data_IF_498143177026
#
_entry.id   IF_498143177026
#
_cell.length_a   1.000
_cell.length_b   1.000
_cell.length_c   1.000
_cell.angle_alpha   90.00
_cell.angle_beta   90.00
_cell.angle_gamma   90.00
#
_symmetry.space_group_name_H-M   'P 1'
#
loop_
_entity.id
_entity.type
_entity.pdbx_description
1 polymer ?
#
# COMPACT_ATOMS: atom_id res chain seq x y z
N UNK A 1 25.71 -12.49 -4.67
CA UNK A 1 25.56 -12.47 -3.33
C UNK A 1 24.21 -13.61 -3.18
N UNK A 2 24.43 -13.77 -1.63
CA UNK A 2 23.46 -14.62 -1.01
C UNK A 2 22.70 -13.79 -0.28
N UNK A 3 21.24 -13.84 -0.60
CA UNK A 3 20.35 -12.78 -0.14
C UNK A 3 19.28 -14.15 1.01
N UNK A 4 18.82 -13.36 2.05
CA UNK A 4 17.93 -13.65 2.65
C UNK A 4 16.72 -12.89 2.93
N UNK A 5 15.54 -13.40 2.17
CA UNK A 5 14.46 -12.69 1.81
C UNK A 5 13.58 -12.98 3.07
N UNK A 6 13.09 -11.99 4.07
CA UNK A 6 11.71 -12.63 4.85
C UNK A 6 10.59 -11.76 4.99
N UNK A 7 9.37 -12.32 4.75
CA UNK A 7 8.11 -11.80 5.08
C UNK A 7 7.31 -12.39 5.05
N UNK A 8 6.18 -12.37 6.13
CA UNK A 8 5.22 -13.37 6.75
C UNK A 8 4.72 -13.61 5.37
N UNK A 9 4.02 -13.09 4.63
CA UNK A 9 3.37 -12.87 3.20
C UNK A 9 4.03 -13.34 2.06
N UNK A 10 5.47 -13.57 2.23
CA UNK A 10 6.23 -13.64 0.90
C UNK A 10 5.58 -14.53 0.01
N UNK A 11 5.54 -14.23 -1.56
CA UNK A 11 6.51 -12.28 -1.88
C UNK A 11 6.42 -11.53 -0.99
N UNK A 12 5.07 -11.27 -1.24
CA UNK A 12 4.42 -9.82 -0.56
C UNK A 12 5.29 -8.05 -1.37
N UNK A 13 5.81 -7.48 -0.25
CA UNK A 13 6.00 -6.00 -1.02
C UNK A 13 7.52 -6.24 -1.74
N UNK A 14 7.91 -8.20 -1.82
CA UNK A 14 9.19 -8.47 -2.58
C UNK A 14 8.68 -8.45 -3.86
N UNK A 15 7.27 -9.10 -3.97
CA UNK A 15 6.65 -9.68 -5.48
C UNK A 15 7.85 -9.54 -6.62
N UNK A 16 7.80 -8.07 -6.99
CA UNK A 16 8.81 -7.47 -8.30
C UNK A 16 9.97 -7.43 -7.90
N UNK A 17 10.25 -7.35 -6.56
CA UNK A 17 11.87 -6.97 -6.34
C UNK A 17 12.70 -8.50 -6.48
N UNK A 18 12.21 -9.65 -5.80
CA UNK A 18 12.64 -10.50 -5.58
C UNK A 18 13.43 -11.41 -7.34
N UNK A 19 12.27 -11.73 -8.61
CA UNK A 19 12.64 -11.86 -9.36
C UNK A 19 13.69 -10.91 -10.22
N UNK A 20 13.53 -9.87 -9.91
CA UNK A 20 14.44 -9.13 -10.23
C UNK A 20 16.19 -9.02 -10.09
N UNK A 21 16.12 -9.36 -8.63
CA UNK A 21 17.52 -9.58 -8.01
C UNK A 21 17.96 -11.26 -8.56
N UNK A 22 17.39 -11.85 -8.98
CA UNK A 22 17.59 -13.34 -9.77
C UNK A 22 18.11 -12.94 -10.55
N UNK A 23 17.46 -12.09 -11.82
CA UNK A 23 18.29 -11.47 -13.21
C UNK A 23 19.46 -10.82 -13.03
N UNK A 24 19.99 -10.88 -11.67
CA UNK A 24 20.84 -10.03 -11.40
C UNK A 24 22.19 -11.17 -10.90
N UNK A 25 21.71 -11.99 -10.97
CA UNK A 25 22.39 -13.09 -10.57
C UNK A 25 22.50 -13.48 -9.45
N UNK A 26 21.86 -12.74 -8.06
CA UNK A 26 22.13 -13.15 -6.51
C UNK A 26 21.24 -14.83 -6.10
N UNK A 27 21.92 -15.31 -5.61
CA UNK A 27 21.19 -16.33 -4.99
C UNK A 27 20.26 -15.99 -3.80
N UNK A 28 18.97 -15.81 -3.97
CA UNK A 28 17.70 -16.14 -3.39
C UNK A 28 17.10 -16.75 -2.50
N UNK A 29 17.10 -16.93 -1.12
CA UNK A 29 16.59 -17.97 -0.18
C UNK A 29 15.38 -17.27 0.80
N UNK A 30 14.26 -17.32 0.94
CA UNK A 30 13.22 -16.86 1.48
C UNK A 30 13.02 -17.84 2.83
N UNK A 31 12.23 -16.78 3.70
CA UNK A 31 11.30 -17.38 4.80
C UNK A 31 10.00 -16.77 4.53
N UNK A 32 8.74 -17.26 5.00
CA UNK A 32 7.66 -16.80 5.37
C UNK A 32 6.72 -17.95 5.54
N UNK A 33 5.06 -17.94 6.17
CA UNK A 33 4.09 -18.42 6.39
C UNK A 33 3.18 -18.65 4.88
N UNK A 34 3.37 -17.93 3.77
CA UNK A 34 1.61 -17.26 2.76
C UNK A 34 1.94 -18.74 1.96
N UNK A 35 1.61 -19.05 1.28
CA UNK A 35 1.27 -20.38 0.23
C UNK A 35 1.17 -19.70 -0.95
N UNK A 36 1.36 -18.50 -1.34
CA UNK A 36 1.23 -17.50 -2.67
C UNK A 36 2.66 -18.12 -3.70
N UNK A 37 2.40 -18.04 -5.01
CA UNK A 37 3.25 -18.31 -5.57
C UNK A 37 4.42 -17.49 -5.83
N UNK A 38 5.54 -17.86 -6.05
CA UNK A 38 6.50 -16.68 -6.24
C UNK A 38 7.86 -17.05 -7.33
N UNK A 39 8.64 -16.67 -7.73
CA UNK A 39 9.78 -16.93 -8.70
C UNK A 39 10.03 -18.11 -8.45
N UNK A 40 10.24 -19.34 -9.29
CA UNK A 40 10.83 -21.04 -8.81
C UNK A 40 12.55 -21.05 -8.59
N UNK A 41 13.32 -19.82 -8.85
CA UNK A 41 14.52 -19.97 -8.55
C UNK A 41 14.79 -19.39 -6.90
N UNK A 42 14.21 -19.36 -6.54
CA UNK A 42 13.87 -18.44 -4.75
C UNK A 42 13.50 -19.68 -4.01
N UNK A 43 14.42 -20.31 -3.22
CA UNK A 43 14.21 -21.90 -2.09
C UNK A 43 13.53 -21.26 -1.32
N UNK A 44 11.83 -21.08 -0.93
CA UNK A 44 11.06 -20.58 0.33
C UNK A 44 10.81 -22.18 1.35
N UNK A 45 11.67 -21.20 2.21
CA UNK A 45 10.79 -21.98 3.92
C UNK A 45 9.89 -21.53 4.51
N UNK A 46 8.86 -22.19 4.39
CA UNK A 46 7.81 -22.11 5.03
C UNK A 46 7.31 -22.73 6.25
N UNK A 47 7.13 -21.62 6.80
CA UNK A 47 6.18 -21.99 9.04
C UNK A 47 4.71 -21.61 8.72
N UNK A 48 4.62 -22.69 9.44
CA UNK A 48 2.95 -22.71 9.74
C UNK A 48 2.64 -21.67 11.17
N UNK A 49 1.92 -20.55 10.94
CA UNK A 49 0.95 -19.86 11.76
C UNK A 49 -0.29 -20.17 11.70
N UNK A 50 -1.07 -20.33 12.92
CA UNK A 50 -2.35 -20.73 13.04
C UNK A 50 -2.50 -19.33 14.73
N UNK A 51 -3.93 -19.03 14.28
CA UNK A 51 -4.80 -18.59 15.49
C UNK A 51 -3.93 -19.06 16.75
N UNK A 52 -3.69 -18.61 17.95
CA UNK A 52 -3.57 -18.59 19.33
C UNK A 52 -4.63 -18.10 19.79
N UNK A 53 -5.73 -18.57 20.93
CA UNK A 53 -6.31 -18.83 21.53
C UNK A 53 -5.73 -18.04 23.03
N UNK A 54 -5.32 -16.91 23.51
CA UNK A 54 -4.57 -16.21 24.89
C UNK A 54 -6.13 -16.05 25.31
N UNK A 55 -6.63 -16.56 26.85
CA UNK A 55 -7.67 -16.33 27.47
C UNK A 55 -6.95 -15.36 29.13
N UNK A 56 -7.66 -14.30 29.19
CA UNK A 56 -7.49 -13.84 30.66
C UNK A 56 -6.10 -12.89 30.08
N UNK A 57 -5.93 -12.57 29.22
CA UNK A 57 -4.49 -11.61 29.07
C UNK A 57 -4.95 -10.75 27.83
N UNK A 58 -4.48 -9.49 28.49
CA UNK A 58 -4.41 -8.26 27.95
C UNK A 58 -4.53 -8.29 26.70
N UNK A 59 -5.13 -7.18 25.74
CA UNK A 59 -5.35 -7.76 24.26
C UNK A 59 -3.58 -7.79 23.42
N UNK A 60 -3.33 -6.44 24.14
CA UNK A 60 -1.68 -6.29 23.11
C UNK A 60 -0.69 -7.37 23.76
N UNK A 61 -0.89 -8.19 25.05
CA UNK A 61 0.04 -9.30 25.11
C UNK A 61 -0.22 -10.37 23.65
N UNK A 62 -1.74 -10.71 24.08
CA UNK A 62 -1.73 -11.36 22.09
C UNK A 62 -0.68 -11.09 21.06
N UNK A 63 -0.82 -9.59 20.62
CA UNK A 63 -0.09 -9.62 19.80
C UNK A 63 1.68 -9.70 19.65
N UNK A 64 2.23 -9.54 21.15
CA UNK A 64 3.65 -9.09 21.32
C UNK A 64 3.51 -11.23 21.10
N UNK A 65 2.58 -11.71 22.19
CA UNK A 65 2.95 -13.66 21.74
C UNK A 65 3.01 -14.02 20.34
N UNK A 66 1.99 -13.28 19.75
CA UNK A 66 1.87 -13.78 17.98
C UNK A 66 3.82 -13.28 17.95
N UNK A 67 4.21 -11.82 18.04
CA UNK A 67 5.64 -11.98 17.02
C UNK A 67 6.72 -13.08 17.87
N UNK A 68 6.43 -13.18 19.11
CA UNK A 68 7.53 -14.53 19.43
C UNK A 68 6.96 -15.84 18.94
N UNK A 69 6.00 -15.68 18.58
CA UNK A 69 6.19 -17.21 17.94
C UNK A 69 6.25 -17.19 16.59
N UNK A 70 5.60 -15.99 15.83
CA UNK A 70 6.19 -15.85 14.27
C UNK A 70 8.07 -15.88 14.27
N UNK A 71 8.52 -15.33 15.26
CA UNK A 71 10.48 -14.87 15.57
C UNK A 71 11.30 -15.93 15.67
N UNK A 72 10.36 -17.30 16.64
CA UNK A 72 10.71 -18.86 16.79
C UNK A 72 10.79 -19.72 15.47
N UNK A 73 10.31 -19.38 14.60
CA UNK A 73 9.65 -20.38 13.43
C UNK A 73 10.46 -19.75 12.56
N UNK A 74 10.67 -18.25 12.66
CA UNK A 74 11.77 -18.19 11.41
C UNK A 74 12.97 -18.38 12.04
N UNK A 75 13.49 -18.10 13.17
CA UNK A 75 14.53 -18.61 14.10
C UNK A 75 14.94 -19.63 13.28
N UNK A 76 13.73 -20.73 13.60
CA UNK A 76 14.18 -22.57 13.71
C UNK A 76 14.68 -22.72 11.97
N UNK A 77 14.34 -21.65 11.24
CA UNK A 77 14.31 -22.39 9.85
C UNK A 77 15.40 -21.46 9.29
N UNK A 78 16.07 -20.24 9.47
CA UNK A 78 17.40 -19.49 9.63
C UNK A 78 18.35 -20.77 10.40
N UNK A 79 18.56 -21.31 11.42
CA UNK A 79 19.35 -22.20 11.63
C UNK A 79 19.80 -23.32 10.94
N UNK A 80 18.31 -23.72 10.40
CA UNK A 80 18.71 -25.26 9.01
C UNK A 80 19.03 -25.15 7.94
N UNK A 81 19.14 -23.58 7.76
CA UNK A 81 19.91 -23.27 6.64
C UNK A 81 21.51 -23.19 7.28
N UNK A 82 21.87 -22.21 8.36
CA UNK A 82 23.00 -22.37 8.78
C UNK A 82 23.50 -23.32 9.04
N UNK A 83 22.94 -24.62 9.22
CA UNK A 83 23.45 -26.11 9.72
C UNK A 83 23.53 -26.53 8.15
N UNK A 84 22.75 -26.19 7.17
CA UNK A 84 23.10 -26.52 5.88
C UNK A 84 24.66 -25.95 5.11
N UNK A 85 25.31 -25.43 5.95
CA UNK A 85 25.94 -24.54 5.49
C UNK A 85 26.25 -23.03 4.64
N UNK A 86 24.59 -22.69 4.37
CA UNK A 86 24.18 -21.64 3.57
C UNK A 86 24.22 -20.49 5.17
N UNK A 87 24.68 -19.56 4.42
CA UNK A 87 24.52 -18.43 5.52
C UNK A 87 24.27 -16.64 4.45
N UNK A 88 23.60 -15.71 4.88
CA UNK A 88 23.64 -14.43 3.52
C UNK A 88 24.54 -13.62 3.69
N UNK A 89 24.79 -13.44 2.80
CA UNK A 89 25.40 -12.04 2.81
C UNK A 89 25.03 -11.08 3.02
N UNK A 90 23.67 -10.60 3.28
CA UNK A 90 22.67 -9.79 3.66
C UNK A 90 21.07 -10.00 3.94
N UNK A 91 20.80 -9.95 4.93
CA UNK A 91 19.36 -10.10 5.43
C UNK A 91 18.59 -8.43 5.10
N UNK A 92 17.19 -8.72 3.99
CA UNK A 92 16.03 -7.82 3.50
C UNK A 92 14.65 -8.44 4.63
N UNK A 93 14.65 -8.15 5.47
CA UNK A 93 13.50 -8.63 6.22
C UNK A 93 12.18 -7.64 6.49
N UNK A 94 10.86 -7.76 6.44
CA UNK A 94 9.93 -7.22 7.37
C UNK A 94 9.62 -7.26 8.56
N UNK A 95 9.48 -6.31 9.02
CA UNK A 95 9.68 -6.55 10.60
C UNK A 95 8.33 -6.09 11.51
N UNK A 96 7.01 -6.43 10.68
CA UNK A 96 6.08 -5.27 11.11
C UNK A 96 5.29 -6.39 11.77
N UNK A 97 5.53 -8.40 12.20
CA UNK A 97 5.34 -9.19 12.30
C UNK A 97 5.93 -9.88 13.62
N UNK A 98 7.30 -9.30 14.11
CA UNK A 98 8.07 -10.45 14.65
C UNK A 98 9.30 -11.04 14.01
N UNK A 99 8.76 -11.14 12.88
CA UNK A 99 9.62 -12.23 11.82
C UNK A 99 11.45 -12.02 11.71
N UNK A 100 11.32 -10.63 12.16
CA UNK A 100 12.98 -10.22 12.09
C UNK A 100 13.78 -10.04 13.91
N UNK A 101 12.96 -10.41 14.30
CA UNK A 101 13.97 -10.03 15.94
C UNK A 101 14.56 -11.06 16.08
N UNK A 102 14.99 -12.69 15.55
CA UNK A 102 16.14 -13.41 16.12
C UNK A 102 17.21 -13.09 14.75
N UNK A 103 16.93 -12.92 13.96
CA UNK A 103 17.63 -12.81 12.71
C UNK A 103 19.04 -12.12 12.91
N UNK A 104 19.06 -11.78 13.92
CA UNK A 104 20.78 -10.81 14.16
C UNK A 104 21.33 -11.78 14.77
N UNK A 105 20.45 -12.77 15.77
CA UNK A 105 21.11 -13.62 16.67
C UNK A 105 21.68 -14.66 15.84
N UNK A 106 21.07 -15.15 14.97
CA UNK A 106 20.91 -16.63 14.38
C UNK A 106 22.25 -16.38 12.88
N UNK A 107 22.65 -14.89 12.53
CA UNK A 107 23.75 -14.61 11.37
C UNK A 107 24.10 -13.33 12.02
N UNK A 108 25.05 -13.25 12.92
CA UNK A 108 25.76 -11.87 13.50
C UNK A 108 26.59 -11.39 12.72
N UNK A 109 27.03 -12.12 11.45
CA UNK A 109 27.83 -11.30 10.15
C UNK A 109 27.59 -11.06 9.27
N UNK A 110 26.01 -11.33 8.87
CA UNK A 110 25.32 -11.17 8.23
C UNK A 110 24.33 -9.16 8.86
N UNK A 111 24.61 -8.11 7.94
CA UNK A 111 24.00 -7.15 7.38
C UNK A 111 22.40 -7.20 7.57
N UNK A 112 21.76 -6.46 8.05
CA UNK A 112 20.56 -6.60 8.14
C UNK A 112 19.16 -5.41 7.66
N UNK A 113 19.10 -5.27 6.79
CA UNK A 113 18.21 -3.88 6.47
C UNK A 113 16.82 -4.26 6.61
N UNK A 114 15.90 -3.30 7.10
CA UNK A 114 14.38 -4.46 7.17
C UNK A 114 13.44 -3.07 6.39
N UNK A 115 12.49 -2.89 6.10
CA UNK A 115 11.19 -2.49 5.62
C UNK A 115 10.08 -2.60 6.84
N UNK A 116 10.47 -1.71 7.34
CA UNK A 116 9.24 -1.45 8.44
C UNK A 116 7.86 -0.68 8.15
N UNK A 117 7.85 -0.08 7.06
CA UNK A 117 6.98 0.53 6.56
C UNK A 117 6.58 2.48 7.05
N UNK A 118 6.00 1.95 8.75
CA UNK A 118 5.32 3.40 9.25
C UNK A 118 5.55 3.22 10.35
N UNK A 119 6.05 4.58 11.38
CA UNK A 119 6.22 4.48 12.64
C UNK A 119 4.59 5.23 12.51
N UNK A 120 4.33 4.49 13.96
CA UNK A 120 2.71 4.79 13.94
C UNK A 120 2.81 5.95 14.94
N UNK A 121 1.68 6.78 14.40
CA UNK A 121 1.35 8.16 15.61
C UNK A 121 -0.10 8.40 15.19
N UNK A 122 -0.65 9.23 16.18
CA UNK A 122 -1.92 9.26 16.52
C UNK A 122 -3.24 9.55 15.06
N UNK A 123 -2.14 10.55 14.65
CA UNK A 123 -3.29 10.67 12.96
C UNK A 123 -3.44 9.39 11.82
N UNK A 124 -2.31 8.29 12.28
CA UNK A 124 -2.46 7.20 11.44
C UNK A 124 -3.86 6.29 12.08
N UNK A 125 -3.92 6.80 13.16
CA UNK A 125 -5.87 5.92 13.67
C UNK A 125 -6.85 6.63 13.72
N UNK A 126 -6.60 7.78 12.42
CA UNK A 126 -7.90 8.51 11.70
C UNK A 126 -8.51 9.77 12.85
N UNK A 127 -7.46 10.02 14.08
CA UNK A 127 -7.86 10.95 14.79
C UNK A 127 -7.31 12.17 14.60
N UNK A 128 -7.82 13.55 14.28
CA UNK A 128 -7.58 15.11 14.58
C UNK A 128 -6.65 14.82 15.77
N UNK A 129 -5.58 15.91 15.10
CA UNK A 129 -4.49 16.19 15.95
C UNK A 129 -4.63 16.56 17.58
N UNK A 130 -5.96 17.34 17.25
CA UNK A 130 -6.71 18.13 18.47
C UNK A 130 -7.19 16.92 19.72
N UNK A 131 -7.79 15.68 19.33
CA UNK A 131 -7.90 14.68 19.68
C UNK A 131 -7.36 13.86 20.63
N UNK A 132 -7.81 13.82 21.93
CA UNK A 132 -7.21 13.52 22.72
C UNK A 132 -7.26 11.86 22.99
N UNK A 133 -5.94 10.91 22.57
CA UNK A 133 -5.90 9.21 22.92
C UNK A 133 -6.38 9.17 23.88
N UNK A 134 -7.12 7.91 23.88
CA UNK A 134 -7.62 6.91 24.82
C UNK A 134 -6.34 6.40 25.66
N UNK A 135 -6.28 5.87 26.51
CA UNK A 135 -4.98 4.89 27.34
C UNK A 135 -4.68 4.10 26.55
N UNK A 136 -6.09 3.43 25.97
CA UNK A 136 -5.71 2.00 25.21
C UNK A 136 -4.99 2.04 23.26
N UNK A 137 -5.86 3.27 23.21
CA UNK A 137 -5.06 4.07 21.63
C UNK A 137 -3.39 4.18 21.85
N UNK A 138 -3.25 5.00 23.28
CA UNK A 138 -1.52 5.34 23.43
C UNK A 138 -1.14 3.84 24.06
N UNK A 139 -1.34 2.81 24.41
CA UNK A 139 -0.30 1.64 24.46
C UNK A 139 -0.35 0.66 23.39
N UNK A 140 -1.76 0.96 22.63
CA UNK A 140 -1.76 0.50 21.26
C UNK A 140 -0.49 0.88 20.33
N UNK A 141 -0.50 2.02 20.10
CA UNK A 141 0.86 3.13 19.58
C UNK A 141 2.66 2.42 19.90
N UNK A 142 2.28 2.31 21.57
CA UNK A 142 3.23 2.36 21.92
C UNK A 142 3.67 0.87 22.09
N UNK A 143 3.48 -0.15 21.82
CA UNK A 143 3.17 -1.37 21.57
C UNK A 143 3.99 -1.48 20.35
N UNK A 144 3.08 -1.32 19.09
CA UNK A 144 3.61 -1.24 17.70
C UNK A 144 4.65 -0.86 17.84
N UNK A 145 4.75 0.50 17.97
CA UNK A 145 6.59 1.26 18.14
C UNK A 145 7.31 0.72 18.57
N UNK A 146 7.55 -0.13 19.76
CA UNK A 146 7.95 -0.65 20.24
C UNK A 146 8.93 -1.88 19.47
N UNK A 147 8.14 -2.42 19.19
CA UNK A 147 8.81 -3.92 17.96
C UNK A 147 9.79 -3.52 17.10
N UNK A 148 9.12 -2.42 16.42
CA UNK A 148 9.80 -1.46 15.37
C UNK A 148 11.31 -0.87 15.86
N UNK A 149 10.71 -0.53 17.21
CA UNK A 149 12.44 0.70 17.63
C UNK A 149 13.12 -0.51 17.91
N UNK A 150 12.64 -2.12 18.48
CA UNK A 150 13.68 -3.01 18.68
C UNK A 150 14.52 -3.76 17.03
N UNK A 151 13.49 -3.78 16.26
CA UNK A 151 13.64 -3.97 14.50
C UNK A 151 14.92 -3.10 14.10
N UNK A 152 14.31 -1.63 14.56
CA UNK A 152 15.89 -0.51 14.01
C UNK A 152 17.27 -0.23 14.56
N UNK A 153 16.99 -0.93 15.60
CA UNK A 153 18.33 -1.26 16.91
C UNK A 153 18.87 -2.27 15.84
N UNK A 154 18.74 -3.26 15.92
CA UNK A 154 19.42 -4.33 15.51
C UNK A 154 19.87 -4.51 13.58
N UNK A 155 19.04 -3.30 13.29
CA UNK A 155 19.28 -3.70 11.83
C UNK A 155 20.69 -2.43 11.80
N UNK A 156 21.22 -2.54 10.09
CA UNK A 156 22.14 -1.83 10.04
C UNK A 156 21.58 -0.79 9.14
N UNK A 157 20.57 -0.96 8.05
CA UNK A 157 19.66 -0.15 7.42
C UNK A 157 18.10 -0.42 7.57
N UNK A 158 17.33 1.05 7.23
CA UNK A 158 16.15 0.71 6.66
C UNK A 158 15.37 1.30 5.58
N UNK A 159 14.80 0.19 4.83
CA UNK A 159 14.05 0.84 3.39
C UNK A 159 12.83 1.39 3.69
N UNK A 160 12.52 2.64 3.02
CA UNK A 160 10.68 3.42 3.72
C UNK A 160 10.92 3.93 2.27
N UNK A 161 8.93 3.47 1.26
CA UNK A 161 8.80 3.68 0.42
C UNK A 161 9.09 5.34 0.13
N UNK A 162 8.59 6.07 1.36
CA UNK A 162 8.38 7.57 0.57
C UNK A 162 9.06 8.56 2.40
N UNK A 163 9.28 9.65 1.69
CA UNK A 163 9.41 10.60 2.71
C UNK A 163 8.56 11.04 3.44
N UNK A 164 7.78 10.99 3.70
CA UNK A 164 6.65 11.11 5.08
C UNK A 164 6.53 9.44 5.63
N UNK A 165 6.94 8.52 5.15
CA UNK A 165 6.87 7.54 6.10
C UNK A 165 8.23 7.33 6.91
N UNK A 166 9.53 7.87 6.43
CA UNK A 166 10.48 8.11 6.83
C UNK A 166 10.65 9.41 7.96
N UNK A 167 10.09 10.44 7.81
CA UNK A 167 9.76 11.57 8.88
C UNK A 167 8.68 10.92 10.44
N UNK A 168 8.29 10.06 10.03
CA UNK A 168 6.83 9.04 11.10
C UNK A 168 8.48 8.80 11.94
N UNK A 169 9.62 8.34 11.80
CA UNK A 169 10.44 7.58 12.96
C UNK A 169 10.85 8.67 13.46
N UNK A 170 11.34 8.56 14.59
CA UNK A 170 12.36 9.06 15.31
C UNK A 170 13.59 9.83 15.25
N UNK A 171 14.00 10.73 15.52
CA UNK A 171 15.19 11.59 14.94
C UNK A 171 16.25 10.70 15.44
N UNK A 172 16.21 9.85 16.24
CA UNK A 172 17.45 9.17 16.63
C UNK A 172 17.32 7.57 15.50
N UNK A 173 17.02 7.36 14.42
CA UNK A 173 16.78 6.15 13.42
C UNK A 173 16.92 7.09 12.16
N UNK A 174 17.12 8.45 12.01
CA UNK A 174 16.86 8.90 10.54
C UNK A 174 17.89 8.29 9.87
N UNK A 175 19.51 8.69 10.54
CA UNK A 175 20.61 8.45 10.05
C UNK A 175 20.88 6.74 9.11
N UNK A 176 19.93 6.16 9.87
CA UNK A 176 20.22 4.76 9.30
C UNK A 176 18.80 4.57 8.13
N UNK A 177 18.03 5.30 8.35
CA UNK A 177 16.95 5.38 6.81
C UNK A 177 17.41 5.47 5.26
N UNK A 178 16.60 4.97 4.67
CA UNK A 178 16.99 5.26 3.07
C UNK A 178 15.38 5.29 2.51
N UNK A 179 15.25 6.35 1.82
CA UNK A 179 14.01 6.32 0.95
C UNK A 179 14.39 5.82 -0.22
N UNK A 180 13.61 4.67 -0.71
CA UNK A 180 13.65 3.66 -1.79
C UNK A 180 12.18 3.06 -1.69
N UNK A 181 11.31 3.19 -2.74
CA UNK A 181 10.29 2.63 -3.03
C UNK A 181 9.98 1.29 -4.05
N UNK A 182 9.02 0.40 -4.07
CA UNK A 182 9.10 -0.97 -4.58
C UNK A 182 9.02 -0.30 -6.38
N UNK A 183 8.90 0.63 -6.21
CA UNK A 183 8.55 1.15 -7.91
C UNK A 183 7.25 0.53 -8.61
N UNK A 184 6.98 1.25 -9.57
CA UNK A 184 5.58 0.79 -10.93
C UNK A 184 6.55 0.56 -11.80
N UNK A 185 5.68 -1.04 -12.53
CA UNK A 185 6.11 -1.34 -13.78
C UNK A 185 6.32 -0.25 -14.92
N UNK A 186 7.61 -0.40 -15.74
CA UNK A 186 7.65 0.29 -16.58
C UNK A 186 6.30 0.02 -18.30
N UNK A 187 5.99 -1.67 -17.76
CA UNK A 187 5.18 -1.51 -19.18
C UNK A 187 3.73 -0.83 -18.83
N UNK A 188 3.39 0.09 -17.63
CA UNK A 188 2.20 0.80 -17.75
C UNK A 188 2.43 1.77 -18.21
N UNK A 189 3.67 2.65 -18.09
CA UNK A 189 3.60 4.26 -18.61
C UNK A 189 3.75 4.12 -20.41
N UNK A 190 3.48 2.32 -20.99
CA UNK A 190 3.39 2.61 -22.36
C UNK A 190 2.06 1.83 -22.74
N UNK A 191 1.24 1.69 -22.11
CA UNK A 191 -0.26 1.53 -22.52
C UNK A 191 -0.91 2.36 -22.95
N UNK A 192 -1.64 2.80 -23.84
CA UNK A 192 -2.64 3.26 -24.18
C UNK A 192 -3.77 3.84 -23.53
N UNK A 193 -4.38 4.70 -23.36
CA UNK A 193 -5.69 5.16 -22.83
C UNK A 193 -6.27 4.28 -23.56
N UNK A 194 -7.37 3.89 -23.10
CA UNK A 194 -8.63 2.75 -23.69
C UNK A 194 -10.40 3.83 -23.76
N UNK A 195 -10.17 3.57 -25.48
CA UNK A 195 -11.32 4.68 -25.83
C UNK A 195 -12.75 4.17 -25.35
N UNK A 196 -13.18 2.60 -25.38
CA UNK A 196 -14.12 2.01 -24.38
C UNK A 196 -13.93 0.63 -23.62
N UNK A 197 -14.90 0.54 -22.95
CA UNK A 197 -14.26 -0.44 -21.26
C UNK A 197 -15.69 -0.54 -21.58
N UNK A 198 -15.97 -2.55 -21.77
CA UNK A 198 -17.13 -3.25 -21.45
C UNK A 198 -17.38 -3.86 -20.38
N UNK A 199 -18.24 -3.35 -19.38
CA UNK A 199 -18.36 -3.79 -18.38
C UNK A 199 -19.05 -5.11 -17.86
N UNK A 200 -18.63 -6.13 -16.67
CA UNK A 200 -19.46 -7.44 -17.00
C UNK A 200 -20.69 -7.55 -16.99
N UNK A 201 -22.00 -6.43 -16.85
CA UNK A 201 -22.76 -6.49 -17.17
C UNK A 201 -23.38 -6.07 -18.42
N UNK A 202 -22.06 -6.33 -19.11
CA UNK A 202 -22.51 -5.87 -20.70
C UNK A 202 -22.45 -4.19 -20.98
N UNK A 203 -22.69 -3.17 -20.15
CA UNK A 203 -22.54 -1.75 -20.68
C UNK A 203 -21.59 -1.46 -20.89
N UNK A 204 -21.11 -0.65 -22.03
CA UNK A 204 -20.37 -0.46 -22.29
C UNK A 204 -19.53 1.31 -22.75
N UNK A 205 -18.97 1.76 -21.84
CA UNK A 205 -18.51 2.98 -21.59
C UNK A 205 -17.75 3.62 -22.66
N UNK A 206 -18.15 4.62 -23.35
CA UNK A 206 -17.79 4.86 -24.66
C UNK A 206 -16.44 6.26 -24.31
N UNK A 207 -15.75 6.40 -25.13
CA UNK A 207 -14.91 7.54 -25.02
C UNK A 207 -15.75 9.12 -24.64
N UNK A 208 -16.69 9.45 -24.91
CA UNK A 208 -17.16 10.70 -24.20
C UNK A 208 -17.80 10.49 -22.81
N UNK A 209 -18.25 9.33 -22.36
CA UNK A 209 -18.40 9.07 -21.20
C UNK A 209 -18.01 9.34 -20.12
N UNK A 210 -17.80 10.03 -19.35
CA UNK A 210 -16.94 10.46 -18.26
C UNK A 210 -16.98 9.59 -17.29
N UNK A 211 -15.94 8.98 -16.87
CA UNK A 211 -16.07 8.33 -15.87
C UNK A 211 -14.88 8.69 -14.91
N UNK A 212 -15.20 7.99 -13.24
CA UNK A 212 -15.40 7.97 -12.26
C UNK A 212 -14.85 7.32 -11.37
N UNK A 213 -13.50 7.31 -11.16
CA UNK A 213 -12.92 5.42 -10.55
C UNK A 213 -12.42 5.68 -8.78
N UNK A 214 -12.59 5.30 -7.79
CA UNK A 214 -12.54 4.75 -6.69
C UNK A 214 -11.93 3.78 -6.37
N UNK A 215 -10.91 3.49 -5.84
CA UNK A 215 -9.97 1.85 -6.25
C UNK A 215 -9.35 2.15 -4.76
N UNK A 216 -9.38 0.67 -3.82
CA UNK A 216 -8.74 0.61 -2.91
C UNK A 216 -8.83 -1.37 -2.26
N UNK A 217 -7.50 -1.57 -1.71
CA UNK A 217 -7.68 -2.74 -1.21
C UNK A 217 -9.06 -3.26 -0.55
N UNK A 218 -9.75 -2.39 0.41
CA UNK A 218 -10.93 -2.73 1.16
C UNK A 218 -11.66 -1.49 1.26
N UNK A 219 -13.25 -1.55 0.80
CA UNK A 219 -13.73 -0.36 1.19
C UNK A 219 -13.94 -0.27 2.40
N UNK A 220 -12.85 0.35 3.11
CA UNK A 220 -13.44 0.97 4.33
C UNK A 220 -13.20 2.78 4.88
N UNK A 221 -13.58 3.56 6.13
CA UNK A 221 -13.55 4.71 6.18
C UNK A 221 -11.55 5.12 5.96
N UNK A 222 -10.77 4.33 6.33
CA UNK A 222 -9.45 4.90 6.50
C UNK A 222 -9.43 5.06 5.02
N UNK A 223 -9.70 4.55 3.89
CA UNK A 223 -9.26 4.97 2.16
C UNK A 223 -10.53 5.58 2.17
N UNK A 224 -11.78 6.32 2.93
CA UNK A 224 -12.35 7.24 2.42
C UNK A 224 -13.53 7.09 1.69
N UNK A 225 -13.36 5.88 1.92
CA UNK A 225 -15.15 5.32 1.04
C UNK A 225 -16.66 5.55 1.42
N UNK A 226 -16.67 5.86 2.83
CA UNK A 226 -17.97 6.53 3.10
C UNK A 226 -17.72 7.68 2.78
N UNK A 227 -17.17 8.73 2.38
CA UNK A 227 -16.65 10.08 1.82
C UNK A 227 -17.28 10.04 0.54
N UNK A 228 -16.61 9.14 -0.09
CA UNK A 228 -16.95 9.43 -1.50
C UNK A 228 -18.04 8.75 -1.97
N UNK A 229 -18.67 7.50 -1.64
CA UNK A 229 -20.01 7.31 -1.09
C UNK A 229 -21.18 8.59 -0.98
N UNK A 230 -21.00 8.87 -0.33
CA UNK A 230 -21.68 10.11 0.36
C UNK A 230 -21.52 11.70 -0.63
N UNK A 231 -20.94 11.48 -1.38
CA UNK A 231 -20.56 12.27 -2.51
C UNK A 231 -21.41 11.94 -3.77
N UNK A 232 -21.69 10.83 -3.62
CA UNK A 232 -22.16 10.11 -5.33
C UNK A 232 -23.54 11.15 -5.50
N UNK A 233 -24.63 11.03 -4.12
CA UNK A 233 -25.89 11.67 -4.75
C UNK A 233 -25.88 12.88 -5.25
N UNK A 234 -24.88 13.65 -5.06
CA UNK A 234 -24.85 15.47 -5.58
C UNK A 234 -23.79 15.02 -7.02
N UNK A 235 -22.64 14.72 -7.01
CA UNK A 235 -21.91 14.22 -8.31
C UNK A 235 -23.01 13.66 -9.31
N UNK A 236 -23.92 12.71 -9.69
CA UNK A 236 -24.46 12.31 -10.31
C UNK A 236 -25.72 12.87 -10.59
N UNK A 237 -26.22 13.83 -9.48
CA UNK A 237 -27.58 14.86 -10.33
C UNK A 237 -26.70 15.85 -10.95
N UNK A 238 -25.24 16.64 -10.57
CA UNK A 238 -25.26 17.30 -11.27
C UNK A 238 -24.17 17.32 -12.61
N UNK A 239 -23.90 16.30 -13.13
CA UNK A 239 -23.55 15.23 -13.97
C UNK A 239 -24.27 14.10 -14.40
N UNK A 240 -25.13 14.32 -15.36
CA UNK A 240 -25.76 13.51 -15.99
C UNK A 240 -25.47 12.59 -16.54
N UNK A 241 -24.30 12.04 -16.89
CA UNK A 241 -23.63 10.77 -18.08
C UNK A 241 -22.43 10.07 -17.04
N UNK A 242 -22.04 10.89 -15.90
CA UNK A 242 -21.41 10.37 -15.18
C UNK A 242 -21.44 9.05 -14.90
N UNK A 243 -20.51 7.92 -14.89
CA UNK A 243 -20.51 6.72 -14.40
C UNK A 243 -19.28 6.72 -13.50
N UNK A 244 -19.50 5.91 -12.54
CA UNK A 244 -18.76 5.61 -10.92
C UNK A 244 -17.83 3.98 -10.99
N UNK A 245 -17.16 3.95 -11.17
CA UNK A 245 -16.66 2.28 -10.98
C UNK A 245 -15.96 2.32 -9.66
N UNK A 246 -16.43 1.19 -8.53
CA UNK A 246 -15.57 1.38 -7.18
C UNK A 246 -15.23 0.16 -7.21
N UNK A 247 -14.11 -0.49 -7.16
CA UNK A 247 -13.18 -1.59 -7.06
C UNK A 247 -12.67 -1.66 -5.28
N UNK A 248 -12.88 -2.93 -4.80
CA UNK A 248 -12.35 -3.13 -2.99
C UNK A 248 -12.96 -4.29 -3.09
N UNK A 249 -12.23 -5.10 -1.80
CA UNK A 249 -12.87 -6.27 -1.14
C UNK A 249 -14.07 -5.65 -0.08
N UNK A 250 -14.13 -5.99 0.54
CA UNK A 250 -15.45 -5.77 1.53
C UNK A 250 -15.03 -6.19 3.08
N UNK A 251 -13.98 -6.66 3.37
CA UNK A 251 -12.57 -6.49 4.40
C UNK A 251 -12.57 -5.29 5.21
N UNK A 252 -11.84 -5.50 6.08
CA UNK A 252 -11.43 -4.33 6.86
C UNK A 252 -9.27 -4.46 6.73
N UNK A 253 -8.74 -3.75 6.74
CA UNK A 253 -7.35 -3.40 7.19
C UNK A 253 -6.83 -2.81 8.06
N UNK A 254 -7.02 -1.68 8.07
CA UNK A 254 -7.07 -0.40 8.92
C UNK A 254 -7.93 0.11 9.90
N UNK A 255 -9.34 -0.02 9.87
CA UNK A 255 -10.54 0.55 10.66
C UNK A 255 -11.26 -0.63 10.48
N UNK A 256 -12.47 -0.22 11.93
CA UNK A 256 -12.66 -1.38 12.61
C UNK A 256 -13.65 -1.63 11.45
N UNK A 257 -14.33 -2.81 11.94
CA UNK A 257 -15.35 -3.56 11.44
C UNK A 257 -16.80 -2.20 11.79
N UNK A 258 -17.78 -2.65 10.80
CA UNK A 258 -19.24 -1.85 11.17
C UNK A 258 -19.94 -2.52 11.92
N UNK A 259 -20.64 -1.46 13.26
CA UNK A 259 -21.31 -2.78 14.41
C UNK A 259 -22.62 -3.15 13.77
N UNK A 260 -23.54 -2.91 12.59
CA UNK A 260 -24.38 -3.30 12.24
C UNK A 260 -25.05 -4.13 11.35
N UNK A 261 -23.66 -3.98 10.48
CA UNK A 261 -23.36 -4.69 9.15
C UNK A 261 -21.99 -5.05 9.24
N UNK A 262 -22.55 -6.29 7.69
CA UNK A 262 -21.86 -7.17 7.20
C UNK A 262 -20.24 -6.15 7.10
N UNK A 263 -20.39 -5.22 6.19
CA UNK A 263 -19.38 -4.32 5.77
C UNK A 263 -19.70 -3.54 5.42
N UNK A 264 -18.47 -2.20 5.07
CA UNK A 264 -18.84 -0.81 4.38
C UNK A 264 -19.61 -0.58 3.77
N UNK A 265 -19.62 -1.74 2.27
CA UNK A 265 -19.88 -1.57 1.23
C UNK A 265 -22.07 -1.47 1.93
N UNK A 266 -21.99 -2.48 2.72
CA UNK A 266 -23.77 -2.19 2.97
C UNK A 266 -24.06 -1.30 3.70
N UNK A 267 -23.35 -0.93 4.35
CA UNK A 267 -23.58 0.33 5.27
C UNK A 267 -23.81 1.21 4.13
N UNK A 268 -23.30 1.69 3.33
CA UNK A 268 -23.43 3.04 2.27
C UNK A 268 -24.56 2.93 1.28
N UNK A 269 -24.40 1.14 0.86
CA UNK A 269 -25.73 0.96 -0.04
C UNK A 269 -27.30 1.33 0.88
N UNK A 270 -26.65 1.15 2.10
CA UNK A 270 -27.98 1.23 2.93
C UNK A 270 -28.52 2.63 3.05
N UNK A 271 -27.67 3.26 4.10
CA UNK A 271 -27.58 5.07 3.54
C UNK A 271 -28.00 5.39 2.82
N UNK A 272 -27.46 5.09 1.46
CA UNK A 272 -27.80 5.65 0.32
C UNK A 272 -28.87 5.32 -0.52
N UNK A 273 -29.69 4.51 -0.08
CA UNK A 273 -30.80 3.95 -0.53
C UNK A 273 -32.13 4.49 -1.38
N UNK A 274 -31.78 4.87 -2.73
CA UNK A 274 -32.48 5.67 -3.36
C UNK A 274 -32.75 7.24 -4.07
N UNK A 275 -30.99 7.47 -3.44
CA UNK A 275 -30.59 8.72 -3.76
C UNK A 275 -29.92 8.89 -4.64
N UNK A 276 -29.52 7.96 -5.48
CA UNK A 276 -28.52 8.03 -6.83
C UNK A 276 -29.52 6.27 -8.02
N UNK A 277 -28.97 7.17 -9.34
CA UNK A 277 -28.89 5.55 -9.90
C UNK A 277 -28.00 4.74 -9.67
N UNK A 278 -28.74 3.59 -9.88
CA UNK A 278 -27.82 2.58 -9.48
C UNK A 278 -27.39 1.87 -11.11
N UNK A 279 -28.08 2.05 -12.00
CA UNK A 279 -27.18 2.11 -13.12
C UNK A 279 -25.87 2.69 -13.66
N UNK A 280 -25.59 4.13 -12.75
CA UNK A 280 -24.43 4.95 -12.80
C UNK A 280 -23.28 4.53 -11.66
N UNK A 281 -23.46 3.51 -11.09
CA UNK A 281 -22.71 3.42 -9.92
C UNK A 281 -22.27 1.89 -10.09
N UNK A 282 -21.27 1.54 -10.78
CA UNK A 282 -21.01 -0.01 -10.36
C UNK A 282 -19.56 -0.49 -9.35
N UNK A 283 -20.41 -1.25 -8.39
CA UNK A 283 -19.18 -1.31 -7.35
C UNK A 283 -18.52 -3.13 -8.07
N UNK A 284 -17.35 -3.19 -7.94
CA UNK A 284 -17.19 -4.49 -8.02
C UNK A 284 -16.51 -4.72 -6.56
N UNK A 285 -16.18 -6.29 -6.52
CA UNK A 285 -15.41 -6.75 -5.97
C UNK A 285 -13.45 -6.63 -6.06
N UNK A 286 -13.03 -7.37 -5.25
CA UNK A 286 -11.54 -7.58 -5.84
C UNK A 286 -11.62 -8.12 -7.01
N UNK A 287 -10.60 -7.74 -7.47
CA UNK A 287 -10.84 -8.09 -9.34
C UNK A 287 -8.87 -8.60 -9.55
N UNK A 288 -8.53 -9.22 -10.50
CA UNK A 288 -7.41 -9.34 -11.34
C UNK A 288 -6.66 -8.23 -11.65
N UNK A 289 -5.46 -8.11 -11.51
CA UNK A 289 -4.35 -6.85 -12.19
C UNK A 289 -5.04 -6.60 -13.25
N UNK A 290 -4.76 -7.60 -14.62
CA UNK A 290 -4.94 -7.03 -15.75
C UNK A 290 -6.30 -5.84 -16.02
N UNK A 291 -7.80 -6.92 -15.47
CA UNK A 291 -8.52 -5.89 -15.26
C UNK A 291 -9.17 -4.27 -14.64
N UNK A 292 -8.16 -4.39 -13.11
CA UNK A 292 -7.37 -3.06 -12.83
C UNK A 292 -6.76 -2.39 -13.52
N UNK A 293 -6.35 -2.77 -14.15
CA UNK A 293 -5.49 -2.10 -15.17
C UNK A 293 -5.86 -1.48 -16.74
N UNK A 294 -7.12 -2.59 -17.23
CA UNK A 294 -8.30 -1.87 -17.86
C UNK A 294 -8.84 -0.83 -17.44
N UNK A 295 -9.73 -1.16 -16.23
CA UNK A 295 -10.32 0.42 -15.53
C UNK A 295 -9.42 1.42 -15.30
N UNK A 296 -8.03 1.72 -14.88
CA UNK A 296 -7.52 2.50 -14.71
C UNK A 296 -7.07 3.84 -16.33
N UNK A 297 -6.86 2.66 -17.36
CA UNK A 297 -6.76 3.67 -18.58
C UNK A 297 -8.08 3.63 -19.22
N UNK A 298 -9.36 3.58 -18.95
CA UNK A 298 -10.48 4.22 -19.30
C UNK A 298 -10.48 4.83 -18.03
N UNK A 299 -10.16 5.49 -16.74
CA UNK A 299 -10.92 6.38 -15.94
C UNK A 299 -10.84 7.72 -16.58
N UNK A 300 -11.35 8.69 -16.46
CA UNK A 300 -11.22 10.10 -16.78
C UNK A 300 -10.60 10.76 -15.44
N UNK A 301 -11.12 10.31 -14.35
CA UNK A 301 -10.75 11.21 -12.99
C UNK A 301 -10.45 9.86 -11.94
N UNK A 302 -9.31 9.88 -11.06
CA UNK A 302 -9.18 8.61 -10.58
C UNK A 302 -9.80 9.89 -8.94
N UNK A 303 -10.60 9.46 -7.91
CA UNK A 303 -10.65 9.84 -6.83
C UNK A 303 -9.96 8.96 -5.95
N UNK A 304 -8.59 9.56 -5.15
CA UNK A 304 -8.03 8.76 -3.90
C UNK A 304 -7.95 9.87 -2.19
N UNK A 305 -8.49 8.94 -1.78
CA UNK A 305 -9.46 9.79 -0.26
C UNK A 305 -9.06 9.17 0.75
N UNK A 306 -7.81 8.11 0.60
CA UNK A 306 -6.95 7.53 1.85
C UNK A 306 -6.04 8.67 2.65
N UNK A 307 -6.60 8.37 4.22
CA UNK A 307 -5.87 9.11 4.78
C UNK A 307 -3.86 9.07 4.77
N UNK A 308 -3.31 9.48 5.46
CA UNK A 308 -1.66 9.40 5.31
C UNK A 308 -1.03 8.30 5.91
N UNK A 309 -0.76 7.18 5.61
CA UNK A 309 -0.29 5.88 5.73
C UNK A 309 0.60 5.61 5.29
N UNK A 310 0.70 4.11 4.69
CA UNK A 310 1.45 3.45 3.88
C UNK A 310 0.63 4.29 2.09
N UNK A 311 1.90 4.16 1.41
CA UNK A 311 1.26 4.47 -0.01
C UNK A 311 1.02 3.51 -0.79
N UNK A 312 -0.38 3.41 -1.22
CA UNK A 312 -0.94 2.38 -2.28
C UNK A 312 -0.18 2.47 -3.53
N UNK A 313 0.18 1.17 -3.91
CA UNK A 313 0.85 1.19 -4.78
C UNK A 313 -0.24 1.20 -6.54
N UNK A 314 -1.94 1.07 -5.88
CA UNK A 314 -2.38 1.27 -7.08
C UNK A 314 -2.18 3.08 -7.40
N UNK A 315 -1.99 3.79 -6.24
CA UNK A 315 -2.03 5.22 -7.37
C UNK A 315 -1.20 5.60 -8.09
N UNK A 316 -0.01 4.82 -7.73
CA UNK A 316 1.32 5.29 -9.08
C UNK A 316 0.90 4.44 -10.10
N UNK A 317 -0.18 3.15 -9.97
CA UNK A 317 -0.28 2.36 -11.34
C UNK A 317 -1.18 3.27 -11.98
N UNK A 318 -2.31 4.21 -11.89
CA UNK A 318 -3.24 4.99 -11.94
C UNK A 318 -2.81 6.15 -12.45
N UNK A 319 -1.23 6.66 -11.75
CA UNK A 319 -0.76 7.84 -12.44
C UNK A 319 0.22 7.23 -13.74
N UNK A 320 0.81 5.91 -13.65
CA UNK A 320 1.38 5.41 -14.50
C UNK A 320 0.69 5.02 -15.91
N UNK A 321 -0.97 5.01 -15.37
CA UNK A 321 -1.39 4.50 -17.21
C UNK A 321 -2.06 5.95 -17.66
N UNK A 322 -1.87 7.06 -17.21
CA UNK A 322 -1.66 8.27 -17.19
C UNK A 322 -3.15 8.78 -17.02
N UNK A 323 -3.83 8.49 -15.87
CA UNK A 323 -5.22 9.20 -15.19
C UNK A 323 -4.73 9.89 -14.38
N UNK A 324 -5.48 10.98 -14.71
CA UNK A 324 -5.64 12.29 -13.74
C UNK A 324 -6.09 11.63 -12.34
N UNK A 325 -5.78 12.42 -11.41
CA UNK A 325 -5.99 12.07 -9.70
C UNK A 325 -6.57 13.27 -9.04
N UNK A 326 -7.16 13.40 -8.36
CA UNK A 326 -7.58 14.23 -7.34
C UNK A 326 -7.75 13.30 -5.97
N UNK A 327 -6.55 13.49 -4.97
CA UNK A 327 -6.11 13.18 -4.13
C UNK A 327 -7.13 14.00 -2.38
N UNK A 328 -6.99 13.38 -1.96
CA UNK A 328 -7.08 13.80 -0.33
C UNK A 328 -5.59 14.64 0.37
N UNK A 329 -5.96 15.88 0.42
CA UNK A 329 -4.62 16.51 0.82
C UNK A 329 -4.60 16.03 2.09
N UNK A 330 -2.95 15.49 1.98
CA UNK A 330 -2.08 15.23 3.47
C UNK A 330 -0.42 15.14 2.96
N UNK A 331 0.26 15.04 4.08
CA UNK A 331 1.76 15.41 3.79
C UNK A 331 2.25 14.00 2.54
N UNK A 332 1.87 13.25 2.71
CA UNK A 332 2.14 11.43 1.78
C UNK A 332 1.68 12.18 0.05
N UNK A 333 0.55 12.70 0.29
CA UNK A 333 -0.19 12.83 -1.07
C UNK A 333 0.70 14.70 -1.95
N UNK A 334 1.33 15.49 -0.82
CA UNK A 334 1.74 16.75 -1.63
C UNK A 334 3.29 15.70 -2.03
N UNK A 335 4.01 15.00 -1.49
CA UNK A 335 4.92 14.34 -2.12
C UNK A 335 4.77 13.90 -4.02
N UNK A 336 3.36 13.20 -4.12
CA UNK A 336 3.44 12.79 -5.15
C UNK A 336 2.40 13.62 -6.16
N UNK A 337 1.79 14.94 -5.36
CA UNK A 337 0.89 15.67 -6.47
C UNK A 337 1.27 16.86 -6.35
N UNK A 338 1.47 17.68 -7.49
CA UNK A 338 1.56 18.76 -7.58
C UNK A 338 0.07 19.27 -8.07
N UNK A 339 -0.49 20.21 -7.65
CA UNK A 339 -1.77 20.94 -7.44
C UNK A 339 -1.28 21.73 -8.86
N UNK A 340 -2.77 21.34 -9.57
CA UNK A 340 -2.38 22.20 -11.21
C UNK A 340 -1.48 21.49 -12.34
N UNK A 341 -0.59 20.78 -12.05
CA UNK A 341 0.63 19.88 -13.16
C UNK A 341 0.27 18.99 -13.19
N UNK A 342 -0.10 18.17 -12.11
CA UNK A 342 0.15 16.48 -12.17
C UNK A 342 -1.65 15.65 -11.65
N UNK A 343 -2.36 16.83 -10.89
CA UNK A 343 -3.44 16.57 -10.40
C UNK A 343 -3.97 17.45 -9.29
N UNK A 344 -4.78 17.18 -8.71
CA UNK A 344 -5.48 17.88 -7.71
C UNK A 344 -5.64 17.59 -6.08
N UNK A 345 -5.43 18.89 -5.07
CA UNK A 345 -5.70 18.37 -3.72
C UNK A 345 -6.75 18.09 -3.42
N UNK A 346 -7.73 17.70 -3.10
CA UNK A 346 -8.77 18.01 -2.08
C UNK A 346 -8.73 18.45 -0.63
N UNK A 347 -8.92 19.60 -0.14
CA UNK A 347 -8.99 20.32 1.37
C UNK A 347 -9.94 20.26 1.97
N UNK A 348 -11.38 19.44 1.48
CA UNK A 348 -12.46 19.27 2.18
C UNK A 348 -12.49 18.27 3.24
N UNK A 349 -13.72 18.45 3.93
CA UNK A 349 -13.83 17.35 5.10
C UNK A 349 -15.45 16.77 4.60
N UNK A 350 -16.08 17.55 3.52
CA UNK A 350 -17.70 17.29 3.74
C UNK A 350 -17.71 17.04 1.95
N UNK A 351 -18.71 15.67 2.17
CA UNK A 351 -18.72 15.38 0.82
C UNK A 351 -19.75 15.68 -0.53
N UNK A 352 -20.16 16.79 -0.05
CA UNK A 352 -20.43 17.78 -0.96
C UNK A 352 -19.50 18.81 -1.87
N UNK A 353 -18.58 19.00 -1.10
CA UNK A 353 -17.28 20.01 -1.67
C UNK A 353 -16.72 18.82 -2.30
N UNK A 354 -16.28 17.33 -1.71
CA UNK A 354 -15.67 16.39 -3.08
C UNK A 354 -16.74 16.66 -3.89
N UNK A 355 -17.81 16.19 -4.18
CA UNK A 355 -18.89 15.98 -5.60
C UNK A 355 -18.54 17.47 -6.28
N UNK A 356 -18.50 18.48 -5.70
CA UNK A 356 -18.54 19.76 -6.70
C UNK A 356 -16.77 19.67 -7.22
N UNK A 357 -15.89 19.93 -6.31
CA UNK A 357 -14.74 19.34 -7.13
C UNK A 357 -14.73 18.49 -7.90
N UNK A 358 -14.99 16.96 -7.86
CA UNK A 358 -15.31 16.07 -9.41
C UNK A 358 -16.22 16.73 -10.24
N UNK A 359 -17.10 17.41 -10.06
CA UNK A 359 -18.12 17.87 -11.18
C UNK A 359 -17.02 19.14 -11.79
N UNK A 360 -16.48 20.11 -11.49
CA UNK A 360 -15.94 21.02 -11.74
C UNK A 360 -14.82 20.39 -12.52
N UNK A 361 -13.94 19.65 -11.88
CA UNK A 361 -12.65 18.53 -13.02
C UNK A 361 -13.26 18.39 -13.95
N UNK A 362 -14.30 17.43 -14.10
CA UNK A 362 -14.68 16.57 -15.23
C UNK A 362 -15.53 17.86 -16.35
N UNK A 363 -15.37 19.10 -16.25
CA UNK A 363 -15.62 20.08 -17.10
C UNK A 363 -14.56 20.96 -17.79
N UNK A 364 -13.40 20.38 -17.28
CA UNK A 364 -12.15 20.78 -17.34
C UNK A 364 -11.31 19.76 -18.69
N UNK A 365 -11.44 19.09 -19.27
CA UNK A 365 -11.55 17.73 -20.26
C UNK A 365 -10.23 17.79 -20.40
N UNK A 366 -9.72 18.73 -21.43
CA UNK A 366 -8.22 19.12 -21.71
C UNK A 366 -6.71 18.93 -20.26
N UNK A 367 -6.95 19.67 -19.50
CA UNK A 367 -6.49 19.95 -18.28
C UNK A 367 -6.32 18.18 -17.46
N UNK A 368 -7.37 18.00 -17.37
CA UNK A 368 -6.99 16.56 -16.75
C UNK A 368 -6.14 15.67 -18.05
N UNK A 369 -6.52 15.48 -19.18
CA UNK A 369 -5.65 14.80 -20.19
C UNK A 369 -4.32 15.67 -20.02
N UNK A 370 -3.73 16.79 -19.70
CA UNK A 370 -2.38 17.10 -19.23
C UNK A 370 -2.05 16.50 -18.11
N UNK A 371 -2.50 16.79 -17.15
CA UNK A 371 -2.24 16.24 -15.58
C UNK A 371 -1.61 14.38 -15.43
N UNK A 372 -3.05 13.69 -16.71
CA UNK A 372 -2.52 11.86 -17.31
C UNK A 372 -1.24 12.72 -17.67
N UNK A 373 -0.64 12.93 -18.50
CA UNK A 373 0.51 13.06 -19.37
C UNK A 373 1.43 13.15 -18.29
N UNK A 374 1.41 14.46 -17.38
CA UNK A 374 2.69 15.26 -16.48
C UNK A 374 2.29 14.34 -15.28
N UNK A 375 1.61 13.49 -14.65
CA UNK A 375 1.29 12.61 -13.64
C UNK A 375 2.51 11.46 -14.14
N UNK A 376 2.35 10.83 -15.57
CA UNK A 376 3.32 9.43 -16.17
C UNK A 376 5.12 10.53 -16.06
N UNK A 377 5.18 11.94 -16.54
CA UNK A 377 6.34 12.13 -16.61
C UNK A 377 6.77 12.29 -14.88
N UNK A 378 6.05 12.70 -14.17
CA UNK A 378 6.56 12.56 -12.80
C UNK A 378 7.34 11.13 -12.18
N UNK A 379 6.30 10.26 -12.66
CA UNK A 379 6.78 8.98 -11.75
C UNK A 379 8.22 8.57 -12.25
N UNK A 380 8.61 8.90 -13.50
CA UNK A 380 10.01 8.34 -14.47
C UNK A 380 11.16 8.62 -13.50
N UNK A 381 11.53 9.75 -12.91
CA UNK A 381 12.67 9.84 -12.11
C UNK A 381 13.06 9.11 -11.06
N UNK A 382 11.88 8.98 -10.25
CA UNK A 382 12.21 8.35 -9.08
C UNK A 382 11.39 7.02 -8.88
N UNK A 383 10.52 6.90 -9.45
CA UNK A 383 9.18 5.38 -8.94
C UNK A 383 8.98 4.66 -10.26
N UNK A 384 9.94 4.65 -11.14
CA UNK A 384 10.14 3.43 -11.87
C UNK A 384 10.72 2.16 -11.23
N UNK A 385 10.17 0.84 -12.15
CA UNK A 385 10.64 -0.36 -11.29
C UNK A 385 12.37 -0.56 -10.79
N UNK A 386 12.79 -0.51 -12.39
CA UNK A 386 13.90 -0.57 -12.39
C UNK A 386 14.86 0.60 -12.21
N UNK A 387 14.32 1.84 -11.56
CA UNK A 387 15.16 2.64 -11.11
C UNK A 387 15.22 2.02 -9.51
N UNK A 388 14.32 2.04 -9.24
CA UNK A 388 14.16 1.32 -7.51
C UNK A 388 14.53 0.26 -7.15
N UNK A 389 14.88 -0.93 -7.95
CA UNK A 389 15.45 -2.24 -7.79
C UNK A 389 17.38 -1.22 -7.94
N UNK A 390 17.66 -0.99 -8.62
CA UNK A 390 18.64 -0.73 -9.03
C UNK A 390 19.39 -0.07 -7.73
N UNK A 391 18.58 0.94 -7.14
CA UNK A 391 18.87 1.46 -6.17
C UNK A 391 18.97 0.96 -4.46
N UNK A 392 17.92 -0.01 -4.80
CA UNK A 392 18.27 -1.15 -3.68
C UNK A 392 19.19 -1.85 -3.87
N UNK A 393 19.33 -2.54 -4.90
CA UNK A 393 20.37 -3.49 -5.04
C UNK A 393 21.75 -2.61 -4.81
N UNK A 394 22.11 -1.83 -5.17
CA UNK A 394 23.20 -1.26 -4.73
C UNK A 394 23.34 -1.25 -2.98
N UNK A 395 22.25 -0.66 -2.21
CA UNK A 395 22.59 -0.56 -1.23
C UNK A 395 22.53 -1.93 -0.22
N UNK A 396 21.89 -3.11 -1.04
CA UNK A 396 22.45 -4.21 -0.43
C UNK A 396 23.74 -4.83 -0.43
N UNK A 397 24.57 -4.52 -2.12
CA UNK A 397 25.91 -4.53 -2.16
C UNK A 397 26.88 -3.69 -1.06
N UNK A 398 26.60 -2.28 -1.06
CA UNK A 398 27.14 -1.27 -0.35
C UNK A 398 26.74 -2.16 1.23
N UNK A 399 26.06 -2.52 1.88
CA UNK A 399 25.87 -3.24 3.11
C UNK A 399 26.78 -4.40 3.20
N UNK A 400 26.85 -5.25 2.59
CA UNK A 400 27.36 -6.42 1.96
C UNK A 400 29.19 -6.45 2.59
N UNK A 401 29.39 -5.41 1.68
CA UNK A 401 30.68 -5.32 1.14
C UNK A 401 31.38 -4.50 2.63
N UNK A 402 30.57 -3.88 3.88
CA UNK A 402 31.08 -3.27 5.07
C UNK A 402 31.18 -4.15 6.16
N UNK A 403 30.53 -4.97 6.11
CA UNK A 403 30.21 -6.23 7.17
C UNK A 403 31.59 -7.57 6.75
#
# INVERSE_FOLDING_TARGET
>A
MRLLLVHQNFPGQFRDISPALCDKEHELKAIGCSQRQCDSRIEVLRYEHGDHQLTGVHTQTKEVDDWIRRSEKVAELALILKKRGWAPDVILAHPGWGEAMMLRQVFPGSPMLIWPELWLRANHLGLDEEQQLSVQQMHYLRTKNWLLDGAMADATMAVLPTRYQAESFPAKWRNKIRVIHEGVPESLLDVPRLQQLTLGNGITLESEVPVVTFISRNLEPMRGFPTFMRALPTLLRHHSQVHVLVVGGDEVSYSSAPDDEKNWRQVMLNELKGQFDPHRVHLFGRMPHDQLVKIYRRSNLHVYLSNAFVLSWSLLEVMACGTPVLAKANPMMEELIQPGVNGALWRGDHPLSLAMAIVELLNQREQLKQWGKAGKQHLKPTFLQSHCINQLERLLTEQAARF
#
